data_IF_918136452291
#
_entry.id   IF_918136452291
#
_cell.length_a   1.000
_cell.length_b   1.000
_cell.length_c   1.000
_cell.angle_alpha   90.00
_cell.angle_beta   90.00
_cell.angle_gamma   90.00
#
_symmetry.space_group_name_H-M   'P 1'
#
loop_
_entity.id
_entity.type
_entity.pdbx_description
1 polymer ?
#
# COMPACT_ATOMS: atom_id res chain seq x y z
N UNK A 1 23.30 -15.39 6.90
CA UNK A 1 21.81 -14.93 7.01
C UNK A 1 22.08 -14.06 6.01
N UNK A 2 21.85 -14.77 4.64
CA UNK A 2 21.92 -13.55 3.04
C UNK A 2 20.81 -12.70 3.63
N UNK A 3 21.26 -10.97 3.57
CA UNK A 3 20.23 -10.38 3.48
C UNK A 3 18.96 -10.31 2.39
N UNK A 4 17.69 -10.52 2.42
CA UNK A 4 16.79 -9.96 1.19
C UNK A 4 17.31 -9.07 0.19
N UNK A 5 17.80 -9.21 -0.93
CA UNK A 5 17.69 -8.51 -1.90
C UNK A 5 16.45 -7.78 -2.55
N UNK A 6 15.96 -6.79 -1.86
CA UNK A 6 14.98 -5.92 -2.58
C UNK A 6 15.29 -4.91 -3.65
N UNK A 7 15.17 -6.55 -4.85
CA UNK A 7 14.85 -5.75 -6.33
C UNK A 7 13.90 -5.01 -6.23
N UNK A 8 13.84 -3.70 -6.61
CA UNK A 8 12.86 -2.54 -6.94
C UNK A 8 12.66 -3.43 -8.56
N UNK A 9 11.16 -3.60 -8.68
CA UNK A 9 10.78 -3.90 -9.69
C UNK A 9 10.82 -2.49 -10.50
N UNK A 10 11.73 -1.78 -11.17
CA UNK A 10 11.73 -0.51 -12.18
C UNK A 10 10.57 -1.24 -13.57
N UNK A 11 9.69 -1.58 -13.03
CA UNK A 11 8.91 -1.50 -14.73
C UNK A 11 7.94 -0.05 -14.28
N UNK A 12 7.84 0.04 -16.24
CA UNK A 12 7.30 1.29 -16.29
C UNK A 12 5.80 1.30 -16.50
N UNK A 13 4.84 2.09 -15.69
CA UNK A 13 3.35 2.10 -16.28
C UNK A 13 3.10 1.90 -18.13
N UNK A 14 1.85 1.40 -18.54
CA UNK A 14 1.14 0.73 -19.66
C UNK A 14 1.19 2.38 -19.91
N UNK A 15 0.59 3.21 -19.37
CA UNK A 15 0.44 4.72 -19.97
C UNK A 15 1.24 4.87 -21.05
N UNK A 16 2.67 4.94 -19.93
CA UNK A 16 3.53 5.75 -20.58
C UNK A 16 4.38 4.83 -21.78
N UNK A 17 4.01 3.43 -22.01
CA UNK A 17 4.21 2.47 -23.35
C UNK A 17 3.77 3.30 -24.54
N UNK A 18 2.30 3.58 -24.30
CA UNK A 18 0.94 3.98 -25.49
C UNK A 18 1.50 4.82 -25.68
N UNK A 19 2.09 5.76 -24.79
CA UNK A 19 2.57 7.31 -25.22
C UNK A 19 3.56 7.41 -26.22
N UNK A 20 4.72 6.52 -25.60
CA UNK A 20 5.87 6.41 -26.18
C UNK A 20 5.94 5.77 -27.64
N UNK A 21 4.56 4.51 -27.66
CA UNK A 21 4.87 4.28 -28.95
C UNK A 21 3.97 5.01 -30.11
N UNK A 22 3.46 5.94 -29.91
CA UNK A 22 2.42 6.62 -30.37
C UNK A 22 1.19 5.78 -30.91
N UNK A 23 1.25 4.85 -30.17
CA UNK A 23 -0.45 3.92 -30.45
C UNK A 23 -1.51 5.31 -30.80
N UNK A 24 -2.29 5.20 -31.49
CA UNK A 24 -3.88 5.87 -31.72
C UNK A 24 -4.55 5.58 -31.28
N UNK A 25 -4.68 6.73 -30.17
CA UNK A 25 -5.82 6.68 -28.80
C UNK A 25 -7.23 7.36 -29.61
N UNK A 26 -7.85 7.08 -29.50
CA UNK A 26 -9.54 7.51 -30.18
C UNK A 26 -10.00 8.44 -29.20
N UNK A 27 -10.51 9.80 -29.96
CA UNK A 27 -10.47 10.86 -29.18
C UNK A 27 -12.34 10.20 -28.41
N UNK A 28 -12.62 9.51 -29.18
CA UNK A 28 -13.96 9.33 -28.29
C UNK A 28 -15.02 10.24 -28.68
N UNK A 29 -15.27 10.81 -29.72
CA UNK A 29 -15.96 12.60 -29.93
C UNK A 29 -17.34 12.02 -29.32
N UNK A 30 -17.86 10.86 -30.21
CA UNK A 30 -19.20 10.14 -29.62
C UNK A 30 -19.85 10.66 -28.22
N UNK A 31 -18.15 10.10 -27.08
CA UNK A 31 -18.54 10.10 -25.93
C UNK A 31 -18.78 11.16 -25.01
N UNK A 32 -20.24 11.94 -24.78
CA UNK A 32 -20.52 12.70 -23.82
C UNK A 32 -19.75 12.83 -22.82
N UNK A 33 -19.02 11.93 -22.11
CA UNK A 33 -17.72 12.23 -20.74
C UNK A 33 -16.74 12.89 -21.43
N UNK A 34 -16.19 12.31 -22.92
CA UNK A 34 -14.97 12.99 -22.94
C UNK A 34 -14.72 14.01 -24.06
N UNK A 35 -15.92 14.55 -24.69
CA UNK A 35 -16.19 15.15 -25.81
C UNK A 35 -17.07 16.55 -24.80
N UNK A 36 -17.63 16.51 -24.16
CA UNK A 36 -18.38 17.63 -23.82
C UNK A 36 -17.84 18.25 -22.09
N UNK A 37 -17.79 16.88 -21.45
CA UNK A 37 -17.17 17.44 -20.14
C UNK A 37 -15.50 17.79 -20.52
N UNK A 38 -15.46 19.36 -19.82
CA UNK A 38 -13.66 19.69 -19.07
C UNK A 38 -13.24 18.56 -18.51
N UNK A 39 -11.86 19.11 -18.64
CA UNK A 39 -11.18 18.14 -17.85
C UNK A 39 -11.45 18.20 -16.68
N UNK A 40 -11.17 19.01 -15.66
CA UNK A 40 -11.60 19.07 -14.32
C UNK A 40 -12.76 18.50 -13.92
N UNK A 41 -14.18 18.24 -14.43
CA UNK A 41 -15.40 17.95 -13.61
C UNK A 41 -15.05 16.08 -14.32
N UNK A 42 -14.02 15.89 -15.42
CA UNK A 42 -13.95 14.46 -15.12
C UNK A 42 -13.20 13.82 -14.07
N UNK A 43 -12.45 14.94 -14.14
CA UNK A 43 -10.95 14.41 -12.93
C UNK A 43 -11.83 14.42 -11.84
N UNK A 44 -12.95 15.34 -10.91
CA UNK A 44 -13.57 14.59 -10.19
C UNK A 44 -14.78 13.33 -10.02
N UNK A 45 -15.46 12.99 -11.42
CA UNK A 45 -15.89 11.94 -11.78
C UNK A 45 -15.10 10.60 -11.56
N UNK A 46 -13.82 10.69 -11.64
CA UNK A 46 -12.94 9.90 -11.79
C UNK A 46 -12.54 9.67 -10.31
N UNK A 47 -12.22 10.28 -9.48
CA UNK A 47 -12.54 10.55 -7.85
C UNK A 47 -13.51 9.66 -7.24
N UNK A 48 -14.45 9.93 -7.82
CA UNK A 48 -15.72 9.27 -7.50
C UNK A 48 -15.81 7.82 -7.61
N UNK A 49 -15.80 7.68 -8.85
CA UNK A 49 -15.79 6.17 -9.79
C UNK A 49 -14.86 5.54 -8.85
N UNK A 50 -13.53 5.67 -8.51
CA UNK A 50 -12.42 4.71 -8.26
C UNK A 50 -12.39 5.04 -6.93
N UNK A 51 -12.93 5.57 -6.49
CA UNK A 51 -13.43 5.55 -4.47
C UNK A 51 -13.40 3.77 -4.15
N UNK A 52 -13.01 3.38 -3.01
CA UNK A 52 -12.78 2.57 -2.83
C UNK A 52 -14.32 2.07 -1.81
N UNK A 53 -15.07 0.86 -2.11
CA UNK A 53 -16.33 0.75 -1.20
C UNK A 53 -16.01 -0.70 -0.51
N UNK A 54 -17.25 -0.63 0.61
CA UNK A 54 -17.57 -1.65 1.01
C UNK A 54 -18.15 -2.73 -0.01
N UNK A 55 -17.86 -3.91 -0.32
CA UNK A 55 -18.58 -5.24 -0.50
C UNK A 55 -19.60 -5.62 -0.02
N UNK A 56 -20.18 -5.39 0.43
CA UNK A 56 -21.28 -6.00 1.16
C UNK A 56 -22.06 -7.32 0.99
N UNK A 57 -21.87 -7.64 -0.58
CA UNK A 57 -21.78 -8.77 -1.31
C UNK A 57 -20.58 -10.17 -0.53
N UNK A 58 -19.74 -9.90 -0.06
CA UNK A 58 -18.54 -10.37 0.91
C UNK A 58 -18.76 -10.17 2.49
N UNK A 59 -19.69 -9.86 3.45
CA UNK A 59 -18.81 -9.22 4.45
C UNK A 59 -18.11 -10.20 5.00
N UNK A 60 -17.30 -10.01 6.03
CA UNK A 60 -16.70 -10.31 6.74
C UNK A 60 -17.38 -11.42 8.00
N UNK A 61 -16.88 -12.25 8.63
CA UNK A 61 -17.72 -12.97 10.05
C UNK A 61 -17.39 -12.20 10.72
N UNK A 62 -18.88 -12.01 11.68
CA UNK A 62 -18.18 -10.71 12.77
C UNK A 62 -18.02 -11.40 14.09
N UNK A 63 -17.40 -12.67 14.24
CA UNK A 63 -16.74 -13.05 15.13
C UNK A 63 -15.10 -12.84 14.95
N UNK A 64 -14.78 -12.17 13.73
CA UNK A 64 -13.55 -12.05 13.85
C UNK A 64 -12.46 -10.44 14.04
N UNK A 65 -11.70 -10.43 14.72
CA UNK A 65 -11.36 -9.40 15.73
C UNK A 65 -10.94 -8.02 14.61
N UNK A 66 -10.37 -8.73 12.93
CA UNK A 66 -10.46 -7.25 12.01
C UNK A 66 -11.46 -6.00 11.99
N UNK A 67 -12.99 -7.28 12.79
CA UNK A 67 -13.89 -6.31 11.85
C UNK A 67 -13.92 -4.81 12.80
N UNK A 68 -14.40 -4.39 11.86
CA UNK A 68 -14.79 -2.86 13.07
C UNK A 68 -15.62 -1.67 11.92
N UNK A 69 -16.28 -1.20 13.10
CA UNK A 69 -17.24 0.09 12.14
C UNK A 69 -16.44 0.81 11.19
N UNK A 70 -17.27 0.70 9.89
CA UNK A 70 -17.02 1.15 8.66
C UNK A 70 -16.01 0.39 8.22
N UNK A 71 -15.75 -0.88 8.67
CA UNK A 71 -14.55 -2.04 7.95
C UNK A 71 -15.16 -3.21 8.08
N UNK A 72 -16.61 -3.57 7.67
CA UNK A 72 -17.69 -4.44 7.95
C UNK A 72 -17.44 -5.41 6.90
N UNK A 73 -17.01 -5.16 5.53
CA UNK A 73 -16.77 -5.95 4.72
C UNK A 73 -15.57 -5.80 3.43
N UNK A 74 -15.05 -6.48 2.79
CA UNK A 74 -14.31 -6.42 1.40
C UNK A 74 -14.07 -4.79 1.26
N UNK A 75 -13.03 -4.77 0.76
CA UNK A 75 -12.64 -2.91 0.32
C UNK A 75 -12.39 -3.63 -1.53
N UNK A 76 -13.59 -2.84 -1.72
CA UNK A 76 -13.37 -3.19 -3.96
C UNK A 76 -13.47 -1.90 -4.26
N UNK A 77 -12.62 -2.06 -5.44
CA UNK A 77 -12.54 -0.36 -6.40
C UNK A 77 -13.11 -0.81 -7.40
N UNK A 78 -14.17 -0.50 -8.12
CA UNK A 78 -14.05 -0.81 -9.46
C UNK A 78 -13.16 -0.42 -10.92
N UNK A 79 -12.84 -1.78 -10.97
CA UNK A 79 -11.73 -1.46 -12.58
C UNK A 79 -11.71 -1.50 -13.89
N UNK A 80 -13.55 -1.74 -13.98
CA UNK A 80 -14.29 -1.98 -15.24
C UNK A 80 -13.96 -0.72 -16.26
N UNK A 81 -14.35 0.55 -15.67
CA UNK A 81 -14.16 1.89 -16.14
C UNK A 81 -12.31 2.07 -17.08
N UNK A 82 -11.28 1.39 -16.17
CA UNK A 82 -10.15 1.65 -16.89
C UNK A 82 -9.55 0.56 -18.66
N UNK A 83 -10.56 -0.05 -17.92
CA UNK A 83 -10.49 -1.20 -19.02
C UNK A 83 -11.33 -1.40 -20.77
N UNK A 84 -12.50 0.21 -20.31
CA UNK A 84 -13.11 0.36 -21.45
C UNK A 84 -12.07 0.95 -22.67
N UNK A 85 -11.82 2.11 -22.20
CA UNK A 85 -10.80 2.69 -23.84
C UNK A 85 -9.26 3.08 -23.56
N UNK A 86 -8.54 3.23 -24.03
CA UNK A 86 -7.03 3.57 -23.98
C UNK A 86 -7.56 5.43 -23.30
N UNK A 87 -8.02 6.05 -23.68
CA UNK A 87 -8.52 7.42 -23.36
C UNK A 87 -9.00 7.60 -21.84
N UNK A 88 -9.54 6.60 -21.56
CA UNK A 88 -10.23 6.75 -19.93
C UNK A 88 -8.69 6.24 -19.04
N UNK A 89 -8.25 4.99 -19.83
CA UNK A 89 -6.76 4.69 -19.10
C UNK A 89 -5.98 5.82 -19.08
N UNK A 90 -5.56 6.65 -19.97
CA UNK A 90 -4.83 7.35 -19.16
C UNK A 90 -4.67 8.57 -18.44
N UNK A 91 -6.38 8.79 -18.37
CA UNK A 91 -6.67 9.72 -17.77
C UNK A 91 -6.64 9.27 -16.34
N UNK A 92 -6.73 8.15 -16.18
CA UNK A 92 -7.36 7.58 -14.79
C UNK A 92 -6.45 6.22 -13.86
N UNK A 93 -5.23 5.47 -14.63
CA UNK A 93 -4.51 5.14 -14.00
C UNK A 93 -3.67 4.90 -13.24
N UNK A 94 -3.40 6.30 -12.88
CA UNK A 94 -2.92 6.73 -11.34
C UNK A 94 -4.36 6.53 -10.46
N UNK A 95 -5.19 7.34 -10.61
CA UNK A 95 -6.40 7.52 -9.91
C UNK A 95 -6.67 6.75 -8.51
N UNK A 96 -6.97 4.93 -8.84
CA UNK A 96 -6.87 3.74 -7.48
C UNK A 96 -5.96 4.53 -6.61
N UNK A 97 -4.66 4.60 -7.09
CA UNK A 97 -3.18 4.35 -6.07
C UNK A 97 -3.42 5.87 -5.62
N UNK A 98 -3.89 7.40 -5.87
CA UNK A 98 -3.95 8.40 -5.06
C UNK A 98 -5.15 8.79 -4.20
N UNK A 99 -6.26 7.97 -4.61
CA UNK A 99 -7.45 8.33 -3.92
C UNK A 99 -7.50 7.73 -2.84
N UNK A 100 -7.34 6.42 -2.83
CA UNK A 100 -7.39 4.99 -1.58
C UNK A 100 -6.21 4.65 -0.89
N UNK A 101 -6.85 4.57 0.18
CA UNK A 101 -6.29 4.17 1.39
C UNK A 101 -5.19 2.83 1.34
N UNK A 102 -3.60 2.52 1.08
CA UNK A 102 -3.44 1.07 1.82
C UNK A 102 -3.74 0.95 3.12
N UNK A 103 -4.35 -0.41 3.07
CA UNK A 103 -4.55 -1.06 4.01
C UNK A 103 -3.29 -2.21 4.48
N UNK A 104 -2.54 -2.17 5.96
CA UNK A 104 -1.22 -2.95 5.99
C UNK A 104 -1.69 -3.76 7.22
N UNK A 105 -1.82 -4.41 7.41
CA UNK A 105 -2.16 -5.65 8.53
C UNK A 105 -0.70 -6.41 9.19
N UNK A 106 -0.41 -5.36 10.49
CA UNK A 106 1.07 -6.58 11.01
C UNK A 106 0.34 -7.17 12.14
N UNK A 107 0.22 -8.57 11.76
CA UNK A 107 -0.37 -9.07 12.92
C UNK A 107 -0.64 -10.65 12.32
N UNK A 108 -1.08 -11.44 13.48
CA UNK A 108 -1.16 -13.33 13.25
C UNK A 108 -2.24 -13.16 12.13
N UNK A 109 -1.60 -14.22 11.21
CA UNK A 109 -2.81 -14.28 9.67
C UNK A 109 -4.05 -15.09 10.35
N UNK A 110 -4.06 -15.41 11.46
CA UNK A 110 -6.04 -15.76 12.15
C UNK A 110 -6.47 -14.33 12.11
N UNK A 111 -5.93 -13.65 12.25
CA UNK A 111 -6.85 -12.43 13.04
C UNK A 111 -6.77 -11.12 11.41
N UNK A 112 -6.04 -11.43 10.79
CA UNK A 112 -6.10 -10.06 9.76
C UNK A 112 -6.87 -10.78 8.77
N UNK A 113 -7.64 -9.99 7.41
CA UNK A 113 -8.17 -10.53 6.75
C UNK A 113 -7.66 -11.33 5.65
N UNK A 114 -7.98 -12.69 5.17
CA UNK A 114 -7.13 -13.18 4.29
C UNK A 114 -7.12 -13.05 3.18
N UNK A 115 -8.14 -12.53 2.44
CA UNK A 115 -8.37 -12.18 1.29
C UNK A 115 -7.44 -11.13 0.45
N UNK A 116 -6.72 -11.53 -0.93
CA UNK A 116 -6.41 -10.83 -1.73
C UNK A 116 -6.82 -9.26 -2.15
N UNK A 117 -7.42 -8.33 -1.67
CA UNK A 117 -7.84 -7.47 -2.04
C UNK A 117 -6.80 -6.74 -2.69
N UNK A 118 -7.15 -5.67 -3.49
CA UNK A 118 -6.52 -4.78 -4.27
C UNK A 118 -6.52 -3.60 -2.90
N UNK A 119 -5.19 -3.50 -2.84
CA UNK A 119 -4.83 -2.14 -1.52
C UNK A 119 -4.59 -2.79 -0.51
N UNK A 120 -5.45 -3.98 -0.15
CA UNK A 120 -5.12 -4.46 1.10
C UNK A 120 -3.70 -5.59 1.27
N UNK A 121 -2.75 -5.16 2.02
CA UNK A 121 -1.72 -6.04 2.40
C UNK A 121 -1.76 -6.75 3.76
N UNK A 122 -2.75 -7.93 3.29
CA UNK A 122 -2.80 -8.80 4.17
C UNK A 122 -1.01 -9.78 4.59
N UNK A 123 -0.94 -9.55 5.74
CA UNK A 123 0.30 -10.28 6.06
C UNK A 123 1.69 -9.29 6.36
N UNK A 124 2.12 -8.56 7.34
CA UNK A 124 3.61 -8.34 7.61
C UNK A 124 3.62 -8.76 9.35
N UNK A 125 4.00 -9.96 9.04
CA UNK A 125 5.10 -10.35 9.84
C UNK A 125 6.17 -10.33 10.04
N UNK A 126 7.11 -9.83 10.91
CA UNK A 126 8.54 -10.16 11.05
C UNK A 126 8.82 -11.04 10.73
N UNK A 127 9.96 -10.49 9.89
CA UNK A 127 10.88 -9.65 9.12
C UNK A 127 10.31 -9.35 8.26
N UNK A 128 9.22 -9.53 7.61
CA UNK A 128 8.91 -9.64 5.91
C UNK A 128 7.40 -8.28 5.99
N UNK A 129 7.90 -7.07 5.43
CA UNK A 129 7.04 -5.99 4.48
C UNK A 129 6.94 -6.33 3.64
N UNK A 130 6.88 -7.81 3.10
CA UNK A 130 6.09 -8.51 1.69
C UNK A 130 5.02 -7.65 0.63
N UNK A 131 4.38 -7.03 1.11
CA UNK A 131 3.10 -6.46 0.39
C UNK A 131 3.23 -5.29 -0.39
N UNK A 132 4.17 -4.51 0.59
CA UNK A 132 4.80 -3.38 -0.48
C UNK A 132 5.81 -4.18 -1.63
N UNK A 133 5.95 -4.63 -1.28
CA UNK A 133 7.03 -5.44 -2.39
C UNK A 133 6.32 -5.47 -3.47
N UNK A 134 4.87 -5.55 -3.39
CA UNK A 134 4.33 -5.90 -4.64
C UNK A 134 4.15 -5.03 -5.69
N UNK A 135 4.30 -3.74 -5.10
CA UNK A 135 3.75 -2.55 -5.79
C UNK A 135 5.03 -2.73 -7.02
N UNK A 136 4.55 -2.12 -8.15
CA UNK A 136 5.62 -1.04 -8.93
C UNK A 136 5.92 0.16 -8.57
N UNK A 137 7.17 0.14 -8.57
CA UNK A 137 8.09 1.34 -7.94
C UNK A 137 7.12 2.64 -8.18
N UNK A 138 6.51 2.73 -9.47
CA UNK A 138 5.45 3.81 -9.68
C UNK A 138 3.98 3.70 -9.15
N UNK A 139 3.64 2.57 -8.93
CA UNK A 139 2.64 2.61 -8.16
C UNK A 139 3.15 3.29 -6.58
N UNK A 140 3.72 2.98 -6.23
CA UNK A 140 4.06 3.27 -4.78
C UNK A 140 4.57 4.78 -4.79
N UNK A 141 5.17 5.19 -5.43
CA UNK A 141 5.43 6.60 -5.41
C UNK A 141 3.61 7.49 -5.55
N UNK A 142 3.01 6.61 -6.14
CA UNK A 142 1.57 7.52 -6.28
C UNK A 142 0.79 7.10 -5.03
N UNK A 143 1.12 6.43 -3.90
CA UNK A 143 0.58 6.18 -3.07
C UNK A 143 0.26 7.72 -1.93
N UNK A 144 -0.82 8.16 -1.45
CA UNK A 144 -0.81 9.24 -0.66
C UNK A 144 -1.43 8.86 0.76
N UNK A 145 -1.93 7.73 0.72
CA UNK A 145 -2.13 7.32 2.18
C UNK A 145 -2.19 5.98 2.44
N UNK A 146 -1.54 5.94 3.23
CA UNK A 146 -1.07 4.67 4.31
C UNK A 146 -1.77 4.38 5.61
N UNK A 147 -2.49 3.32 5.80
CA UNK A 147 -2.63 3.07 7.11
C UNK A 147 -2.60 1.46 7.96
N UNK A 148 -1.80 2.06 9.04
CA UNK A 148 -1.25 0.24 8.85
C UNK A 148 -1.80 -0.02 10.55
N UNK A 149 -2.10 -0.96 10.72
CA UNK A 149 -3.10 -1.76 11.86
C UNK A 149 -1.63 -2.61 12.37
N UNK A 150 -1.39 -2.69 13.62
CA UNK A 150 -0.28 -3.73 14.63
C UNK A 150 -1.58 -4.39 15.79
N UNK A 151 -1.46 -5.62 15.75
CA UNK A 151 -1.79 -5.71 16.85
C UNK A 151 -0.73 -5.43 18.64
N UNK A 152 -1.77 -5.16 19.19
CA UNK A 152 -0.76 -4.45 21.02
C UNK A 152 -0.23 -5.52 20.90
N UNK A 153 0.38 -6.96 20.93
CA UNK A 153 1.01 -8.08 21.64
C UNK A 153 2.39 -7.96 20.47
N UNK A 154 2.14 -7.14 19.65
CA UNK A 154 3.40 -7.20 18.95
C UNK A 154 4.34 -5.68 19.32
N UNK A 155 3.23 -4.80 19.37
CA UNK A 155 3.77 -3.54 20.14
C UNK A 155 4.95 -3.82 21.42
N UNK A 156 4.32 -4.26 21.98
CA UNK A 156 4.83 -4.78 23.50
C UNK A 156 6.04 -5.69 23.28
N UNK A 157 6.24 -6.45 21.89
CA UNK A 157 7.36 -6.95 22.12
C UNK A 157 8.54 -6.51 21.21
N UNK A 158 8.04 -5.60 20.22
CA UNK A 158 8.83 -4.53 19.95
C UNK A 158 9.37 -3.63 21.57
N UNK A 159 8.77 -3.37 22.13
CA UNK A 159 9.35 -2.50 23.30
C UNK A 159 10.04 -3.01 24.09
N UNK A 160 10.15 -4.49 24.29
CA UNK A 160 10.99 -5.59 24.83
C UNK A 160 12.22 -5.24 24.16
N UNK A 161 12.15 -5.88 23.01
CA UNK A 161 13.37 -5.61 21.83
C UNK A 161 14.18 -4.25 22.29
N UNK A 162 13.54 -3.08 21.96
CA UNK A 162 13.84 -1.64 22.06
C UNK A 162 14.88 -1.83 23.49
N UNK A 163 14.24 -2.10 24.90
CA UNK A 163 14.90 -2.00 26.19
C UNK A 163 16.10 -3.05 26.07
N UNK A 164 16.30 -3.75 25.53
CA UNK A 164 17.19 -4.83 25.49
C UNK A 164 18.57 -4.17 24.66
N UNK A 165 18.16 -3.55 23.45
CA UNK A 165 19.07 -3.43 22.63
C UNK A 165 19.70 -1.74 23.25
N UNK A 166 18.55 -0.97 23.80
CA UNK A 166 19.19 0.39 24.88
C UNK A 166 20.13 -0.11 25.92
N UNK A 167 19.53 -1.37 26.77
CA UNK A 167 20.55 -1.86 27.53
C UNK A 167 21.96 -2.43 27.71
N UNK A 168 22.01 -3.11 26.28
CA UNK A 168 23.26 -3.56 25.48
C UNK A 168 24.24 -2.28 24.69
N UNK A 169 23.48 -1.07 24.11
CA UNK A 169 24.03 -0.19 24.03
C UNK A 169 25.47 0.74 25.04
N UNK A 170 23.98 0.90 26.03
CA UNK A 170 24.85 1.18 27.57
C UNK A 170 25.63 0.64 28.03
N UNK A 171 25.77 -0.71 28.04
CA UNK A 171 26.65 -1.54 28.97
C UNK A 171 27.57 -1.49 27.56
N UNK A 172 27.73 -1.60 26.46
CA UNK A 172 28.81 -1.64 25.22
C UNK A 172 29.55 -0.01 25.48
N UNK A 173 28.94 0.77 25.84
CA UNK A 173 29.50 2.84 26.50
C UNK A 173 30.24 2.22 27.37
N UNK A 174 29.71 1.28 28.44
CA UNK A 174 30.48 1.44 29.71
C UNK A 174 32.07 0.58 29.65
N UNK A 175 31.36 -0.04 29.03
CA UNK A 175 32.55 -1.53 28.41
C UNK A 175 33.91 -0.32 28.01
N UNK A 176 33.26 0.00 26.98
CA UNK A 176 34.45 1.27 26.25
C UNK A 176 35.28 1.71 26.84
N UNK A 177 33.99 2.98 28.12
CA UNK A 177 35.01 3.81 29.03
C UNK A 177 35.97 3.22 29.97
N UNK A 178 35.62 2.09 30.27
CA UNK A 178 36.51 0.43 31.02
C UNK A 178 37.93 0.48 30.44
N UNK A 179 38.09 0.01 29.01
CA UNK A 179 38.96 -0.12 28.58
C UNK A 179 40.01 1.21 27.92
N UNK A 180 39.71 2.18 28.08
CA UNK A 180 40.11 3.55 27.68
C UNK A 180 40.33 4.23 28.62
N UNK A 181 40.23 3.54 30.08
CA UNK A 181 40.24 4.13 31.22
C UNK A 181 42.07 3.14 31.58
N UNK A 182 42.11 2.04 30.85
CA UNK A 182 43.11 1.08 31.24
C UNK A 182 44.16 0.92 30.37
N UNK A 183 43.74 1.99 29.37
CA UNK A 183 45.08 1.46 28.13
C UNK A 183 45.44 3.24 28.46
N UNK A 184 45.08 4.60 29.35
CA UNK A 184 45.47 5.17 29.24
C UNK A 184 46.60 5.74 30.63
N UNK A 185 46.75 4.73 30.95
CA UNK A 185 47.25 4.34 32.49
C UNK A 185 49.41 3.89 32.36
#
# INVERSE_FOLDING_TARGET
MASPSYSVRIDEPVAVKLVRAGTPIDSQANSQLLSKLPREVRDQIWQQAFQADEDFACPYPIDKAHVRPGQAARLRIDLALLLTCRAIYLETYLVPFRENVVEIYAGNERDVPTEKEPFRWAHCAPPYYEPISRLRSWQFVQLTKVSIHYQQNLLEDISKSVKDDTVKADTDLAVSKVILEELGG
#
